data_IF_748879731176
#
_entry.id   IF_748879731176
#
_cell.length_a   1.000
_cell.length_b   1.000
_cell.length_c   1.000
_cell.angle_alpha   90.00
_cell.angle_beta   90.00
_cell.angle_gamma   90.00
#
_symmetry.space_group_name_H-M   'P 1'
#
loop_
_entity.id
_entity.type
_entity.pdbx_description
1 polymer ?
#
# COMPACT_ATOMS: atom_id res chain seq x y z
N UNK A 1 34.03 -16.33 6.77
CA UNK A 1 32.65 -17.27 5.79
C UNK A 1 31.15 -16.60 6.38
N UNK A 2 30.92 -15.45 6.60
CA UNK A 2 29.76 -14.45 7.51
C UNK A 2 29.17 -13.68 6.78
N UNK A 3 29.38 -13.40 5.70
CA UNK A 3 28.73 -12.25 4.93
C UNK A 3 27.56 -12.72 3.86
N UNK A 4 28.19 -14.11 3.54
CA UNK A 4 27.37 -14.92 1.79
C UNK A 4 25.45 -15.24 2.42
N UNK A 5 25.06 -15.54 4.11
CA UNK A 5 24.35 -16.09 4.05
C UNK A 5 23.12 -14.78 4.55
N UNK A 6 23.84 -13.31 4.70
CA UNK A 6 22.92 -12.31 4.97
C UNK A 6 22.20 -11.33 3.57
N UNK A 7 22.24 -11.82 2.25
CA UNK A 7 21.86 -11.04 1.79
C UNK A 7 20.64 -12.29 1.03
N UNK A 8 20.77 -13.11 0.89
CA UNK A 8 19.28 -14.22 0.48
C UNK A 8 18.45 -14.19 1.81
N UNK A 9 19.11 -14.18 3.17
CA UNK A 9 17.90 -13.84 4.29
C UNK A 9 16.91 -12.49 4.14
N UNK A 10 17.86 -11.48 3.60
CA UNK A 10 17.26 -9.98 3.47
C UNK A 10 16.41 -10.25 2.58
N UNK A 11 16.84 -10.85 1.20
CA UNK A 11 15.85 -10.75 -0.01
C UNK A 11 14.58 -11.38 0.34
N UNK A 12 14.86 -12.33 1.38
CA UNK A 12 13.94 -13.26 1.63
C UNK A 12 12.76 -12.79 2.77
N UNK A 13 13.29 -12.11 3.58
CA UNK A 13 12.02 -11.20 4.27
C UNK A 13 11.46 -10.06 3.51
N UNK A 14 12.12 -9.38 2.76
CA UNK A 14 11.73 -8.23 2.10
C UNK A 14 11.28 -8.33 0.68
N UNK A 15 10.91 -9.99 0.17
CA UNK A 15 9.80 -10.62 -0.64
C UNK A 15 8.82 -11.14 0.26
N UNK A 16 8.93 -11.70 1.32
CA UNK A 16 7.16 -12.36 2.26
C UNK A 16 6.85 -10.80 2.45
N UNK A 17 7.76 -9.96 3.23
CA UNK A 17 7.58 -8.36 3.59
C UNK A 17 6.33 -7.92 2.44
N UNK A 18 7.23 -7.77 1.34
CA UNK A 18 6.61 -7.53 0.16
C UNK A 18 5.18 -7.70 -0.09
N UNK A 19 5.20 -9.01 -0.10
CA UNK A 19 4.05 -9.98 -0.51
C UNK A 19 2.58 -9.81 0.30
N UNK A 20 3.33 -9.95 1.60
CA UNK A 20 2.15 -9.27 2.56
C UNK A 20 1.49 -8.15 2.60
N UNK A 21 2.62 -6.91 2.65
CA UNK A 21 2.20 -6.09 2.67
C UNK A 21 0.81 -5.85 1.29
N UNK A 22 1.03 -6.32 0.44
CA UNK A 22 0.68 -6.37 -1.09
C UNK A 22 -0.48 -7.64 -1.15
N UNK A 23 -1.31 -8.22 -0.01
CA UNK A 23 -2.23 -8.50 0.40
C UNK A 23 -3.29 -7.31 1.17
N UNK A 24 -4.03 -7.10 -0.38
CA UNK A 24 -4.91 -6.35 0.27
C UNK A 24 -6.16 -6.48 -0.53
N UNK A 25 -7.40 -7.42 -0.09
CA UNK A 25 -8.04 -7.94 -0.92
C UNK A 25 -9.23 -6.65 -1.55
N UNK A 26 -9.51 -5.95 -1.03
CA UNK A 26 -10.36 -4.60 -1.40
C UNK A 26 -9.41 -3.88 -2.29
N UNK A 27 -8.48 -3.93 -2.45
CA UNK A 27 -7.94 -2.94 -3.73
C UNK A 27 -8.25 -3.21 -4.65
N UNK A 28 -8.47 -3.97 -5.41
CA UNK A 28 -8.92 -4.15 -6.82
C UNK A 28 -10.82 -3.96 -7.13
N UNK A 29 -10.93 -3.87 -5.80
CA UNK A 29 -12.71 -3.54 -6.18
C UNK A 29 -12.96 -2.12 -5.46
N UNK A 30 -12.26 -1.77 -4.63
CA UNK A 30 -12.04 0.03 -4.50
C UNK A 30 -12.99 1.07 -5.27
N UNK A 31 -13.20 0.77 -6.78
CA UNK A 31 -14.08 1.31 -7.39
C UNK A 31 -15.56 0.78 -7.48
N UNK A 32 -15.67 -0.43 -7.17
CA UNK A 32 -16.98 -1.10 -7.09
C UNK A 32 -17.48 -0.35 -5.32
N UNK A 33 -16.61 -0.60 -4.65
CA UNK A 33 -16.76 -0.17 -3.35
C UNK A 33 -17.28 1.25 -3.65
N UNK A 34 -16.62 2.02 -3.85
CA UNK A 34 -16.65 3.71 -4.06
C UNK A 34 -18.03 3.74 -4.94
N UNK A 35 -18.44 3.48 -5.77
CA UNK A 35 -19.55 3.52 -6.64
C UNK A 35 -20.95 2.44 -6.35
N UNK A 36 -20.84 1.82 -5.02
CA UNK A 36 -21.68 0.65 -4.75
C UNK A 36 -23.15 1.61 -3.34
N UNK A 37 -24.23 1.06 -3.72
CA UNK A 37 -25.52 1.43 -3.40
C UNK A 37 -25.10 2.50 -2.05
N UNK A 38 -24.17 2.22 -1.43
CA UNK A 38 -23.89 2.62 0.13
C UNK A 38 -23.34 4.48 0.29
N UNK A 39 -22.87 4.47 -0.84
CA UNK A 39 -22.41 5.76 -0.79
C UNK A 39 -23.21 6.78 -1.84
N UNK A 40 -23.96 5.99 -2.38
CA UNK A 40 -24.57 7.09 -3.63
C UNK A 40 -23.93 7.67 -4.43
N UNK A 41 -22.55 7.38 -4.95
CA UNK A 41 -21.73 8.55 -5.82
C UNK A 41 -21.83 7.95 -7.29
N UNK A 42 -21.78 8.57 -7.98
CA UNK A 42 -22.07 8.43 -9.68
C UNK A 42 -20.64 7.78 -9.94
N UNK A 43 -20.12 6.96 -10.88
CA UNK A 43 -18.83 6.78 -11.47
C UNK A 43 -18.56 7.46 -11.86
N UNK A 44 -18.86 8.21 -12.58
CA UNK A 44 -18.15 9.92 -13.56
C UNK A 44 -18.03 10.87 -12.73
N UNK A 45 -18.14 11.02 -11.02
CA UNK A 45 -17.77 12.02 -10.24
C UNK A 45 -16.24 11.10 -9.81
N UNK A 46 -16.59 10.24 -9.43
CA UNK A 46 -15.36 9.36 -8.88
C UNK A 46 -14.35 9.48 -10.23
N UNK A 47 -14.31 8.97 -11.07
CA UNK A 47 -13.39 8.81 -12.31
C UNK A 47 -13.13 10.24 -12.49
N UNK A 48 -13.59 11.69 -12.38
CA UNK A 48 -13.44 12.86 -13.45
C UNK A 48 -12.94 13.64 -11.64
N UNK A 49 -13.02 13.38 -10.63
CA UNK A 49 -13.17 14.54 -9.29
C UNK A 49 -12.28 13.92 -8.10
N UNK A 50 -12.52 12.39 -8.12
CA UNK A 50 -11.58 12.29 -7.07
C UNK A 50 -10.39 11.55 -7.22
N UNK A 51 -10.45 10.73 -8.43
CA UNK A 51 -9.27 9.83 -8.17
C UNK A 51 -8.01 11.01 -9.05
N UNK A 52 -8.75 11.60 -9.95
CA UNK A 52 -7.49 13.23 -10.07
C UNK A 52 -7.21 14.16 -9.22
N UNK A 53 -7.28 13.85 -8.25
CA UNK A 53 -7.27 14.73 -6.64
C UNK A 53 -5.88 13.83 -6.46
N UNK A 54 -6.14 12.29 -6.11
CA UNK A 54 -5.36 11.57 -5.67
C UNK A 54 -4.01 11.67 -6.47
N UNK A 55 -4.42 11.14 -7.47
CA UNK A 55 -3.20 11.58 -9.11
C UNK A 55 -1.98 12.91 -8.66
N UNK A 56 -2.81 14.06 -8.84
CA UNK A 56 -1.73 15.03 -8.81
C UNK A 56 -1.52 15.84 -7.28
N UNK A 57 -2.10 15.10 -5.96
CA UNK A 57 -1.65 14.87 -4.98
C UNK A 57 -0.41 14.14 -4.67
N UNK A 58 -0.09 13.11 -5.09
CA UNK A 58 0.62 12.27 -5.68
C UNK A 58 2.05 12.59 -6.06
N UNK A 59 1.37 13.26 -6.99
CA UNK A 59 2.81 14.18 -8.19
C UNK A 59 3.42 15.04 -7.21
N UNK A 60 2.61 15.89 -6.57
CA UNK A 60 3.12 17.26 -5.81
C UNK A 60 3.94 16.58 -4.81
N UNK A 61 3.53 15.70 -3.58
CA UNK A 61 4.06 15.47 -2.58
C UNK A 61 4.91 13.97 -2.83
N UNK A 62 5.28 13.89 -3.87
CA UNK A 62 6.52 13.02 -3.97
C UNK A 62 8.06 13.67 -4.15
N UNK A 63 7.61 15.47 -4.61
CA UNK A 63 8.46 16.15 -4.39
C UNK A 63 8.94 16.87 -3.26
N UNK A 64 8.16 16.62 -1.90
CA UNK A 64 8.28 17.04 -0.79
C UNK A 64 9.30 15.97 0.00
N UNK A 65 8.06 14.55 0.24
CA UNK A 65 8.56 13.24 0.20
C UNK A 65 9.53 13.71 -0.06
N UNK A 66 10.75 12.68 -1.21
CA UNK A 66 12.41 13.28 -1.66
C UNK A 66 13.04 14.06 -1.04
N UNK A 67 12.78 15.30 -0.71
CA UNK A 67 13.62 16.84 -0.06
C UNK A 67 13.40 15.66 1.59
N UNK A 68 12.20 15.63 2.18
CA UNK A 68 12.37 15.13 3.79
C UNK A 68 13.33 13.51 3.86
N UNK A 69 13.13 12.85 2.53
CA UNK A 69 14.43 11.40 2.32
C UNK A 69 15.58 11.87 2.38
N UNK A 70 15.83 13.19 1.42
CA UNK A 70 17.71 13.29 1.64
C UNK A 70 17.81 14.50 3.61
N UNK A 71 16.49 15.06 3.73
CA UNK A 71 17.01 15.70 5.24
C UNK A 71 17.00 14.86 6.55
N UNK A 72 15.62 14.22 6.62
CA UNK A 72 15.66 13.30 7.64
C UNK A 72 15.81 12.05 7.80
N UNK A 73 16.71 11.31 7.27
CA UNK A 73 16.47 9.94 6.88
C UNK A 73 15.53 9.06 6.61
N UNK A 74 15.61 7.68 6.13
CA UNK A 74 14.45 6.72 5.52
C UNK A 74 13.81 6.53 7.08
N UNK A 75 13.71 6.79 8.34
CA UNK A 75 12.97 6.25 9.56
C UNK A 75 11.49 6.85 9.50
N UNK A 76 11.82 8.22 10.03
CA UNK A 76 10.11 8.86 9.96
C UNK A 76 9.20 8.85 8.64
N UNK A 77 9.99 8.52 7.23
CA UNK A 77 9.10 8.12 6.61
C UNK A 77 8.25 6.71 6.59
N UNK A 78 9.19 6.15 6.94
CA UNK A 78 8.31 4.75 6.97
C UNK A 78 7.30 4.35 8.39
N UNK A 79 7.40 5.42 9.20
CA UNK A 79 6.35 5.44 10.42
C UNK A 79 5.35 6.29 9.19
N UNK A 80 5.43 7.15 8.64
CA UNK A 80 4.57 8.39 7.59
C UNK A 80 4.08 6.79 6.70
N UNK A 81 3.93 6.31 6.01
CA UNK A 81 3.62 5.40 5.92
C UNK A 81 2.79 4.60 6.11
N UNK A 82 2.96 3.84 7.39
CA UNK A 82 1.91 2.91 8.54
C UNK A 82 1.07 3.68 8.56
N UNK A 83 0.88 5.07 9.36
CA UNK A 83 0.31 6.04 9.98
C UNK A 83 -0.95 6.15 8.48
N UNK A 84 -0.17 6.78 6.99
CA UNK A 84 -0.99 7.07 6.12
C UNK A 84 -2.04 5.68 5.87
N UNK A 85 -1.45 4.62 5.83
CA UNK A 85 -2.22 3.73 4.85
C UNK A 85 -3.66 3.24 6.42
N UNK A 86 -3.18 3.18 7.57
CA UNK A 86 -4.30 3.24 8.96
C UNK A 86 -5.62 4.16 8.82
N UNK A 87 -5.10 5.71 8.09
CA UNK A 87 -5.98 6.94 8.48
C UNK A 87 -6.72 6.56 6.92
N UNK A 88 -6.44 5.57 5.43
CA UNK A 88 -6.60 5.70 4.40
C UNK A 88 -7.66 4.63 5.14
N UNK A 89 -7.61 3.48 5.10
CA UNK A 89 -8.86 1.86 5.18
C UNK A 89 -9.55 2.88 6.38
N UNK A 90 -9.51 3.34 7.15
CA UNK A 90 -9.99 3.85 8.78
C UNK A 90 -11.38 4.39 8.20
N UNK A 91 -10.75 5.56 7.11
CA UNK A 91 -12.18 6.84 6.16
C UNK A 91 -12.46 6.30 5.09
N UNK A 92 -12.06 5.01 4.67
CA UNK A 92 -12.82 4.39 3.44
C UNK A 92 -14.21 3.65 3.91
N UNK A 93 -14.04 3.08 5.57
CA UNK A 93 -14.83 2.33 6.35
C UNK A 93 -15.85 3.35 7.00
N UNK A 94 -15.75 4.27 7.47
CA UNK A 94 -16.51 5.27 8.29
C UNK A 94 -16.99 6.48 7.88
N UNK A 95 -16.56 6.64 6.22
CA UNK A 95 -16.93 8.02 5.42
C UNK A 95 -17.78 7.68 4.23
N UNK A 96 -18.40 8.71 4.02
CA UNK A 96 -19.68 8.81 3.06
C UNK A 96 -19.50 9.61 2.02
N UNK A 97 -19.35 10.84 2.41
CA UNK A 97 -19.20 11.99 2.04
C UNK A 97 -17.73 12.70 0.55
N UNK A 98 -18.27 13.33 -0.24
CA UNK A 98 -17.48 13.54 -1.41
C UNK A 98 -15.99 14.25 -1.15
N UNK A 99 -16.62 15.11 -0.24
CA UNK A 99 -15.48 16.34 0.19
C UNK A 99 -14.40 15.46 0.81
N UNK A 100 -14.83 14.03 1.59
CA UNK A 100 -13.94 13.42 3.04
C UNK A 100 -13.36 12.40 1.90
N UNK A 101 -14.03 11.85 0.86
CA UNK A 101 -13.43 11.29 -0.31
C UNK A 101 -12.02 11.70 -1.10
N UNK A 102 -12.15 13.26 -1.35
CA UNK A 102 -10.83 14.00 -1.82
C UNK A 102 -10.62 14.05 -0.44
N UNK A 103 -10.08 14.28 0.01
CA UNK A 103 -9.17 14.46 1.42
C UNK A 103 -8.64 12.64 1.69
N UNK A 104 -9.44 11.97 1.35
CA UNK A 104 -9.04 10.66 1.53
C UNK A 104 -8.02 9.93 0.54
N UNK A 105 -7.84 10.52 -0.82
CA UNK A 105 -7.38 10.82 -2.12
C UNK A 105 -5.99 11.45 -2.20
N UNK A 106 -5.65 12.41 -1.12
CA UNK A 106 -4.63 13.39 -0.95
C UNK A 106 -4.14 12.03 0.45
N UNK A 107 -4.04 11.59 1.27
CA UNK A 107 -3.98 10.95 2.14
C UNK A 107 -3.01 9.41 1.44
N UNK A 108 -4.18 9.25 0.76
CA UNK A 108 -3.78 8.37 -0.28
C UNK A 108 -2.01 8.53 -1.04
N UNK A 109 -2.65 9.83 -1.75
CA UNK A 109 -1.37 10.29 -2.65
C UNK A 109 0.24 10.33 -1.52
N UNK A 110 0.22 10.80 -0.29
CA UNK A 110 1.05 10.12 0.29
C UNK A 110 1.42 9.35 0.96
N UNK A 111 0.36 7.98 0.78
CA UNK A 111 0.82 6.77 1.05
C UNK A 111 1.79 6.16 -0.28
N UNK A 112 1.18 6.55 -1.54
CA UNK A 112 2.13 6.29 -2.50
C UNK A 112 3.75 6.96 -2.58
N UNK A 113 3.33 7.53 -2.19
CA UNK A 113 4.53 8.81 -2.48
C UNK A 113 5.78 8.14 -1.58
N UNK A 114 5.41 7.58 -0.17
CA UNK A 114 5.72 7.07 0.63
C UNK A 114 6.61 5.64 0.28
N UNK A 115 5.72 4.96 -0.47
CA UNK A 115 5.86 3.60 -0.37
C UNK A 115 7.07 3.39 -1.49
N UNK A 116 7.17 4.57 -2.12
CA UNK A 116 8.19 4.73 -3.39
C UNK A 116 9.37 4.55 -2.85
N UNK A 117 9.73 5.87 -1.75
CA UNK A 117 11.11 5.88 -0.62
C UNK A 117 11.08 4.63 -0.11
N UNK A 118 10.09 3.75 0.65
CA UNK A 118 10.32 2.44 1.26
C UNK A 118 11.11 1.67 0.39
N UNK A 119 10.36 1.42 -1.13
CA UNK A 119 11.49 0.65 -2.06
C UNK A 119 12.99 1.10 -1.99
N UNK A 120 13.13 2.44 -2.43
CA UNK A 120 14.41 3.06 -2.68
C UNK A 120 15.52 3.12 -1.33
N UNK A 121 14.34 2.77 -0.21
CA UNK A 121 15.80 2.09 1.34
C UNK A 121 15.92 0.93 1.18
N UNK A 122 14.90 0.04 0.67
CA UNK A 122 15.60 -1.14 0.42
C UNK A 122 16.87 -1.17 -0.37
N UNK A 123 16.98 -0.90 -1.44
CA UNK A 123 17.99 -0.80 -2.23
C UNK A 123 19.15 -0.21 -1.91
N UNK A 124 19.20 0.96 -0.52
CA UNK A 124 20.37 1.56 -0.27
C UNK A 124 20.68 0.65 0.89
N UNK A 125 20.45 -0.40 1.45
CA UNK A 125 20.60 -1.33 2.39
C UNK A 125 21.51 -2.68 1.39
N UNK A 126 21.00 -2.80 0.40
CA UNK A 126 21.86 -3.93 -0.63
C UNK A 126 23.01 -3.80 -1.13
N UNK A 127 24.08 -4.72 -1.47
CA UNK A 127 25.15 -4.24 -2.23
C UNK A 127 24.60 -4.44 -3.88
N UNK A 128 25.34 -3.68 -4.64
CA UNK A 128 24.75 -3.11 -6.17
C UNK A 128 24.74 -4.43 -6.74
N UNK A 129 26.09 -5.64 -6.59
CA UNK A 129 26.05 -6.78 -7.08
C UNK A 129 24.76 -7.41 -6.72
N UNK A 130 23.82 -7.26 -5.93
CA UNK A 130 22.46 -8.13 -5.66
C UNK A 130 21.45 -7.64 -6.40
N UNK A 131 21.65 -6.34 -6.78
CA UNK A 131 20.44 -5.38 -6.92
C UNK A 131 19.40 -5.93 -8.21
N UNK A 132 19.74 -6.77 -9.08
CA UNK A 132 19.10 -7.79 -9.69
C UNK A 132 18.25 -8.74 -9.52
N UNK A 133 19.03 -9.51 -9.08
CA UNK A 133 18.43 -10.66 -8.32
C UNK A 133 17.26 -10.12 -7.08
N UNK A 134 17.90 -9.36 -6.08
CA UNK A 134 16.59 -8.64 -5.07
C UNK A 134 15.52 -8.08 -5.39
N UNK A 135 15.64 -7.04 -6.90
CA UNK A 135 14.78 -6.21 -7.47
C UNK A 135 13.65 -7.58 -8.28
N UNK A 136 14.33 -8.35 -9.02
CA UNK A 136 13.28 -9.87 -9.14
C UNK A 136 12.66 -10.19 -8.32
N UNK A 137 13.43 -11.16 -7.20
CA UNK A 137 12.92 -11.26 -5.80
C UNK A 137 11.50 -10.63 -5.09
N UNK A 138 11.86 -9.09 -5.65
CA UNK A 138 10.39 -8.22 -4.33
C UNK A 138 10.28 -8.35 -5.46
N UNK A 139 10.20 -8.08 -6.73
CA UNK A 139 8.94 -7.70 -7.85
C UNK A 139 7.45 -9.20 -7.92
N UNK A 140 8.80 -10.15 -7.85
CA UNK A 140 7.58 -11.39 -8.36
C UNK A 140 6.50 -11.70 -6.81
N UNK A 141 7.06 -11.36 -6.02
CA UNK A 141 6.12 -11.28 -4.17
C UNK A 141 5.45 -10.38 -4.28
N UNK A 142 5.77 -9.48 -4.46
CA UNK A 142 4.69 -8.10 -5.11
C UNK A 142 3.68 -8.51 -5.67
N UNK A 143 4.13 -8.67 -6.93
CA UNK A 143 3.11 -9.69 -8.47
C UNK A 143 2.54 -10.82 -7.35
N UNK A 144 2.98 -11.80 -6.76
CA UNK A 144 2.28 -13.04 -6.37
C UNK A 144 1.30 -12.18 -5.14
N UNK A 145 1.25 -11.32 -4.22
CA UNK A 145 0.45 -10.82 -3.72
C UNK A 145 -0.32 -10.34 -3.79
N UNK A 146 -0.39 -9.58 -5.03
CA UNK A 146 -1.81 -8.83 -5.54
C UNK A 146 -2.56 -9.95 -6.77
N UNK A 147 -1.84 -11.19 -7.26
CA UNK A 147 -2.28 -11.89 -6.88
C UNK A 147 -3.76 -12.64 -6.21
N UNK A 148 -2.90 -13.39 -5.53
CA UNK A 148 -3.44 -13.94 -4.38
C UNK A 148 -4.90 -13.49 -3.85
N UNK A 149 -4.29 -11.87 -3.74
CA UNK A 149 -5.07 -11.01 -2.78
C UNK A 149 -6.56 -10.87 -3.74
N UNK A 150 -6.30 -11.00 -5.04
CA UNK A 150 -6.98 -10.50 -6.36
C UNK A 150 -7.82 -11.74 -6.58
N UNK A 151 -7.50 -12.98 -6.35
CA UNK A 151 -7.54 -14.65 -7.08
C UNK A 151 -8.90 -14.50 -5.38
N UNK A 152 -8.27 -14.63 -3.83
CA UNK A 152 -9.09 -14.45 -2.61
C UNK A 152 -10.30 -13.06 -2.78
N UNK A 153 -10.07 -12.35 -3.28
CA UNK A 153 -11.35 -10.97 -3.35
C UNK A 153 -12.33 -11.32 -3.93
N UNK A 154 -12.13 -11.85 -5.07
CA UNK A 154 -12.76 -12.42 -6.25
C UNK A 154 -13.67 -13.77 -5.93
N UNK A 155 -13.19 -14.54 -5.39
CA UNK A 155 -13.41 -16.14 -4.41
C UNK A 155 -14.44 -15.48 -3.63
N UNK A 156 -14.12 -14.70 -2.94
CA UNK A 156 -15.32 -14.29 -1.32
C UNK A 156 -16.10 -13.81 -2.18
N UNK A 157 -16.21 -12.65 -3.27
CA UNK A 157 -17.04 -12.45 -3.61
C UNK A 157 -17.78 -13.11 -4.59
N UNK A 158 -17.65 -14.07 -5.14
CA UNK A 158 -18.35 -14.87 -6.22
C UNK A 158 -19.16 -16.00 -5.40
N UNK A 159 -18.38 -16.03 -4.03
CA UNK A 159 -19.58 -17.49 -3.06
C UNK A 159 -20.37 -16.75 -2.49
N UNK A 160 -20.27 -15.26 -2.55
CA UNK A 160 -21.48 -14.67 -1.43
C UNK A 160 -21.38 -14.62 -0.54
N UNK A 161 -19.75 -15.16 -0.31
CA UNK A 161 -19.06 -15.52 1.58
C UNK A 161 -19.32 -14.02 1.98
N UNK A 162 -18.81 -12.97 1.54
CA UNK A 162 -18.48 -11.42 2.02
C UNK A 162 -18.96 -10.35 0.77
N UNK A 163 -19.07 -9.15 1.78
CA UNK A 163 -19.81 -8.04 0.85
C UNK A 163 -18.02 -7.23 0.98
N UNK A 164 -18.09 -6.15 -0.11
CA UNK A 164 -17.32 -5.46 -0.07
C UNK A 164 -16.47 -5.01 1.20
N UNK A 165 -17.68 -4.32 1.80
CA UNK A 165 -17.33 -3.60 2.73
C UNK A 165 -16.35 -4.15 4.18
N UNK A 166 -16.91 -6.17 4.03
CA UNK A 166 -16.27 -6.82 4.91
C UNK A 166 -14.71 -7.16 4.36
N UNK A 167 -14.46 -7.06 2.87
CA UNK A 167 -13.46 -7.47 2.37
C UNK A 167 -12.31 -5.96 2.99
N UNK A 168 -13.29 -5.00 3.00
CA UNK A 168 -12.37 -3.30 3.34
C UNK A 168 -12.02 -3.53 5.12
N UNK A 169 -12.64 -4.63 6.21
CA UNK A 169 -12.62 -4.88 7.45
C UNK A 169 -11.19 -5.78 7.13
N UNK A 170 -11.51 -6.88 6.47
CA UNK A 170 -9.72 -7.67 6.47
C UNK A 170 -9.04 -6.99 5.98
N UNK A 171 -8.64 -6.01 4.88
CA UNK A 171 -7.89 -5.17 4.52
C UNK A 171 -7.19 -4.35 5.76
N UNK A 172 -8.04 -3.65 6.76
CA UNK A 172 -7.87 -2.74 7.44
C UNK A 172 -7.00 -3.29 8.51
N UNK A 173 -7.54 -4.97 8.82
CA UNK A 173 -6.63 -5.73 9.95
C UNK A 173 -5.51 -6.02 9.44
N UNK A 174 -5.10 -6.21 8.63
CA UNK A 174 -3.85 -6.66 8.14
C UNK A 174 -3.28 -5.54 7.70
N UNK A 175 -3.48 -4.21 7.36
CA UNK A 175 -2.65 -2.80 7.58
C UNK A 175 -2.39 -2.66 8.80
N UNK A 176 -3.05 -2.94 10.29
CA UNK A 176 -2.87 -2.46 11.85
C UNK A 176 -1.76 -3.74 12.03
N UNK A 177 -1.81 -5.11 11.34
CA UNK A 177 -0.80 -5.96 12.04
C UNK A 177 0.45 -5.64 11.28
N UNK A 178 0.77 -5.01 9.68
CA UNK A 178 1.98 -4.84 8.97
C UNK A 178 2.90 -4.03 9.84
N UNK A 179 1.95 -2.24 10.74
CA UNK A 179 2.57 -1.64 10.82
C UNK A 179 3.34 -1.99 12.68
N UNK A 180 2.73 -3.06 12.91
CA UNK A 180 3.53 -4.10 14.25
C UNK A 180 4.66 -4.25 14.33
N UNK A 181 4.64 -5.13 12.79
CA UNK A 181 5.83 -5.76 12.02
C UNK A 181 6.71 -5.13 11.60
N UNK A 182 6.53 -4.01 11.37
CA UNK A 182 7.42 -3.12 10.86
C UNK A 182 8.09 -1.79 11.90
N UNK A 183 7.78 -2.37 13.04
CA UNK A 183 8.59 -1.69 14.11
C UNK A 183 9.60 -3.00 14.55
N UNK A 184 9.66 -3.91 14.24
CA UNK A 184 10.75 -4.72 13.70
C UNK A 184 12.54 -3.75 13.47
N UNK A 185 13.37 -3.81 14.23
CA UNK A 185 14.37 -3.53 13.31
C UNK A 185 15.11 -4.24 12.02
N UNK A 186 15.06 -4.22 11.25
CA UNK A 186 16.17 -4.39 9.82
C UNK A 186 17.42 -3.71 9.95
#
# INVERSE_FOLDING_TARGET
MKRLETWWVISLILSVFGFLKELRPSEPYIFEFLTGEWRNITADVVTQQVYPVGTYSYLAQLIVVFLITDLCRYKPLIIVLALSGIVIWSMLLWTSGLVELKILEVFYGTFMATEVVYYSYIYAKVKNEYYEKVTSYARAAVLAGRFVSSVLAQLLISFKIMDYRQLNYITFAGTCVNVDHLSIPL
#
